data_IF_615329153533
#
_entry.id   IF_615329153533
#
_cell.length_a   1.000
_cell.length_b   1.000
_cell.length_c   1.000
_cell.angle_alpha   90.00
_cell.angle_beta   90.00
_cell.angle_gamma   90.00
#
_symmetry.space_group_name_H-M   'P 1'
#
loop_
_entity.id
_entity.type
_entity.pdbx_description
1 polymer ?
#
# COMPACT_ATOMS: atom_id res chain seq x y z
N UNK A 1 -20.82 6.78 -17.17
CA UNK A 1 -20.68 7.02 -15.86
C UNK A 1 -19.52 8.11 -15.01
N UNK A 2 -20.17 8.92 -13.95
CA UNK A 2 -19.21 9.75 -13.40
C UNK A 2 -18.80 9.42 -12.57
N UNK A 3 -17.04 9.51 -12.09
CA UNK A 3 -16.88 8.91 -11.05
C UNK A 3 -16.16 9.87 -9.91
N UNK A 4 -16.92 9.97 -8.94
CA UNK A 4 -16.23 10.55 -7.56
C UNK A 4 -15.23 10.07 -7.06
N UNK A 5 -14.42 10.32 -6.38
CA UNK A 5 -12.85 10.32 -5.61
C UNK A 5 -13.57 11.06 -3.93
N UNK A 6 -13.64 10.31 -2.66
CA UNK A 6 -13.45 10.93 -1.71
C UNK A 6 -12.52 10.48 -1.10
N UNK A 7 -11.42 11.48 -1.03
CA UNK A 7 -10.27 11.03 -0.10
C UNK A 7 -9.78 12.33 0.74
N UNK A 8 -8.73 12.02 2.17
CA UNK A 8 -8.41 13.19 2.97
C UNK A 8 -7.45 14.12 2.53
N UNK A 9 -6.27 13.49 1.71
CA UNK A 9 -5.09 14.50 1.59
C UNK A 9 -4.68 14.19 0.14
N UNK A 10 -5.26 15.44 -0.54
CA UNK A 10 -5.29 15.49 -2.24
C UNK A 10 -4.83 16.84 -2.66
N UNK A 11 -4.35 17.19 -3.67
CA UNK A 11 -2.84 16.21 -4.36
C UNK A 11 -1.90 16.95 -3.44
N UNK A 12 -1.59 17.47 -2.48
CA UNK A 12 -0.44 18.09 -2.02
C UNK A 12 0.37 17.27 -0.91
N UNK A 13 0.32 15.99 -0.62
CA UNK A 13 0.82 15.19 0.56
C UNK A 13 1.20 13.94 -0.04
N UNK A 14 2.29 13.10 0.24
CA UNK A 14 3.49 12.50 -0.08
C UNK A 14 2.77 11.17 0.89
N UNK A 15 1.80 10.93 0.79
CA UNK A 15 1.01 9.85 1.74
C UNK A 15 0.76 8.64 0.68
N UNK A 16 0.62 7.44 0.79
CA UNK A 16 0.25 6.67 0.12
C UNK A 16 -1.21 6.04 -0.65
N UNK A 17 -1.80 6.55 0.02
CA UNK A 17 -3.66 7.07 -0.45
C UNK A 17 -3.47 8.10 -1.62
N UNK A 18 -2.96 8.91 -1.22
CA UNK A 18 -3.02 10.15 -2.57
C UNK A 18 -2.28 9.32 -3.81
N UNK A 19 -0.77 8.75 -3.72
CA UNK A 19 -0.63 7.67 -5.21
C UNK A 19 -1.84 6.98 -5.40
N UNK A 20 -2.25 6.05 -4.34
CA UNK A 20 -3.13 5.30 -4.90
C UNK A 20 -4.56 5.68 -5.70
N UNK A 21 -5.33 6.72 -5.43
CA UNK A 21 -6.33 7.39 -6.01
C UNK A 21 -5.41 7.93 -7.51
N UNK A 22 -4.29 8.63 -7.26
CA UNK A 22 -3.90 8.87 -8.32
C UNK A 22 -3.73 8.00 -9.60
N UNK A 23 -2.68 7.10 -8.91
CA UNK A 23 -3.20 5.94 -10.13
C UNK A 23 -4.11 4.95 -10.31
N UNK A 24 -4.89 5.10 -9.49
CA UNK A 24 -5.97 4.17 -9.88
C UNK A 24 -7.38 5.41 -10.53
N UNK A 25 -7.48 6.46 -10.48
CA UNK A 25 -7.73 7.19 -11.46
C UNK A 25 -7.47 7.69 -12.68
N UNK A 26 -6.12 7.80 -12.86
CA UNK A 26 -5.19 7.64 -14.11
C UNK A 26 -5.41 5.94 -15.35
N UNK A 27 -5.51 4.81 -14.28
CA UNK A 27 -5.66 3.34 -14.79
C UNK A 27 -7.18 3.58 -15.43
N UNK A 28 -7.82 4.02 -14.96
CA UNK A 28 -9.31 4.22 -15.00
C UNK A 28 -9.88 4.98 -16.84
N UNK A 29 -9.02 6.19 -16.85
CA UNK A 29 -8.93 6.90 -17.76
C UNK A 29 -8.40 6.50 -19.10
N UNK A 30 -7.47 5.22 -18.90
CA UNK A 30 -6.82 4.88 -20.06
C UNK A 30 -8.08 3.97 -20.78
N UNK A 31 -8.94 3.44 -20.22
CA UNK A 31 -10.38 2.81 -20.90
C UNK A 31 -12.10 3.86 -20.91
N UNK A 32 -11.72 4.93 -19.87
CA UNK A 32 -12.33 5.83 -20.23
C UNK A 32 -12.60 7.13 -19.72
N UNK A 33 -12.13 7.69 -21.08
CA UNK A 33 -11.12 9.24 -20.71
C UNK A 33 -12.18 10.32 -20.00
N UNK A 34 -13.28 10.06 -19.38
CA UNK A 34 -14.13 11.60 -18.81
C UNK A 34 -13.35 11.85 -17.43
N UNK A 35 -13.61 13.18 -17.43
CA UNK A 35 -13.00 13.92 -16.55
C UNK A 35 -13.78 13.18 -15.06
N UNK A 36 -13.00 12.74 -13.97
CA UNK A 36 -13.12 12.21 -12.55
C UNK A 36 -13.58 13.56 -11.46
N UNK A 37 -13.69 13.32 -10.54
CA UNK A 37 -14.25 14.17 -9.40
C UNK A 37 -13.60 13.93 -8.30
N UNK A 38 -13.35 14.67 -7.27
CA UNK A 38 -12.38 14.49 -6.26
C UNK A 38 -12.70 15.36 -5.05
N UNK A 39 -13.26 14.58 -3.87
CA UNK A 39 -13.75 15.32 -2.79
C UNK A 39 -12.68 15.34 -2.09
N UNK A 40 -12.37 16.79 -1.76
CA UNK A 40 -10.94 16.68 -1.18
C UNK A 40 -11.40 17.38 0.54
N UNK A 41 -10.06 16.89 1.62
CA UNK A 41 -9.82 17.68 2.83
C UNK A 41 -9.59 18.98 2.64
N UNK A 42 -9.66 20.08 3.69
CA UNK A 42 -8.82 21.19 3.48
C UNK A 42 -7.32 20.74 4.20
N UNK A 43 -6.38 21.06 3.55
CA UNK A 43 -6.21 22.70 3.18
C UNK A 43 -5.90 22.00 1.49
N UNK A 44 -6.88 21.25 0.75
CA UNK A 44 -6.55 21.25 -0.83
C UNK A 44 -7.09 21.76 -1.30
N UNK A 45 -5.91 22.53 -2.33
CA UNK A 45 -6.41 23.41 -3.36
C UNK A 45 -7.57 23.11 -4.82
N UNK A 46 -8.29 24.14 -4.67
CA UNK A 46 -9.25 23.49 -5.80
C UNK A 46 -8.90 23.33 -6.65
N UNK A 47 -8.89 22.56 -8.18
CA UNK A 47 -8.05 22.39 -9.29
C UNK A 47 -8.98 21.84 -10.24
N UNK A 48 -9.07 22.56 -11.52
CA UNK A 48 -9.82 22.01 -12.50
C UNK A 48 -9.24 22.06 -13.57
N UNK A 49 -9.06 20.57 -14.42
CA UNK A 49 -8.10 20.31 -15.49
C UNK A 49 -8.73 19.21 -16.14
N UNK A 50 -7.86 19.24 -16.99
CA UNK A 50 -8.57 18.15 -18.29
C UNK A 50 -9.12 16.46 -17.35
N UNK A 51 -8.22 16.04 -16.70
CA UNK A 51 -8.11 15.05 -15.68
C UNK A 51 -9.21 14.73 -14.48
N UNK A 52 -9.34 15.81 -13.88
CA UNK A 52 -9.98 15.78 -12.37
C UNK A 52 -10.33 17.01 -12.79
N UNK A 53 -11.83 17.48 -11.76
CA UNK A 53 -11.79 18.42 -10.73
C UNK A 53 -11.89 18.08 -9.58
N UNK A 54 -11.24 18.95 -8.15
CA UNK A 54 -10.86 18.72 -7.10
C UNK A 54 -11.34 20.04 -6.29
N UNK A 55 -12.71 19.16 -5.10
CA UNK A 55 -13.57 19.91 -4.71
C UNK A 55 -12.86 19.85 -3.48
N UNK A 56 -12.51 20.94 -2.49
CA UNK A 56 -12.61 21.25 -1.02
C UNK A 56 -13.65 21.31 -0.60
N UNK A 57 -14.00 20.47 0.63
CA UNK A 57 -15.34 20.48 0.97
C UNK A 57 -15.71 19.63 2.47
N UNK A 58 -14.53 19.56 3.13
CA UNK A 58 -14.49 18.93 4.11
C UNK A 58 -12.78 19.07 5.20
N UNK A 59 -13.19 18.98 6.80
CA UNK A 59 -11.89 19.13 7.26
C UNK A 59 -11.78 17.51 7.91
N UNK A 60 -10.68 16.76 8.05
CA UNK A 60 -9.92 15.88 8.75
C UNK A 60 -10.34 16.05 10.64
N UNK A 61 -11.06 15.14 10.96
CA UNK A 61 -11.28 15.39 12.42
C UNK A 61 -12.44 15.96 12.83
N UNK A 62 -12.86 16.60 12.23
CA UNK A 62 -14.43 17.05 11.81
C UNK A 62 -15.60 16.14 11.53
N UNK A 63 -16.67 16.68 11.73
CA UNK A 63 -17.61 15.79 10.86
C UNK A 63 -17.79 16.53 9.51
N UNK A 64 -17.54 15.18 8.42
CA UNK A 64 -17.15 15.93 7.32
C UNK A 64 -18.58 15.19 6.35
N UNK A 65 -19.51 14.71 6.74
CA UNK A 65 -20.43 14.13 6.20
C UNK A 65 -21.39 14.89 5.61
N UNK A 66 -21.85 16.43 6.29
CA UNK A 66 -22.52 17.65 5.44
C UNK A 66 -21.76 18.24 4.14
N UNK A 67 -20.45 18.45 4.24
CA UNK A 67 -19.53 19.27 3.43
C UNK A 67 -19.71 18.24 2.24
N UNK A 68 -19.17 16.87 2.53
CA UNK A 68 -19.38 15.67 0.98
C UNK A 68 -20.35 15.24 0.84
N UNK A 69 -21.71 15.27 1.36
CA UNK A 69 -22.63 15.25 0.71
C UNK A 69 -23.45 16.34 0.09
N UNK A 70 -23.34 17.71 0.19
CA UNK A 70 -23.31 18.73 0.06
C UNK A 70 -22.60 19.07 -1.66
N UNK A 71 -21.34 18.83 -1.66
CA UNK A 71 -20.53 18.69 -2.71
C UNK A 71 -20.85 17.78 -3.54
N UNK A 72 -21.12 16.33 -3.63
CA UNK A 72 -21.71 15.48 -4.29
C UNK A 72 -23.19 15.75 -4.94
N UNK A 73 -23.97 16.54 -4.13
CA UNK A 73 -25.44 17.20 -4.40
C UNK A 73 -24.92 17.86 -6.02
N UNK A 74 -23.83 18.47 -5.49
CA UNK A 74 -23.39 19.37 -6.31
C UNK A 74 -22.62 18.94 -7.85
N UNK A 75 -22.17 17.52 -7.68
CA UNK A 75 -21.23 17.37 -8.68
C UNK A 75 -22.31 16.11 -9.60
N UNK A 76 -23.02 15.40 -8.70
CA UNK A 76 -23.80 14.22 -9.02
C UNK A 76 -23.61 13.07 -10.18
N UNK A 77 -22.33 12.33 -9.13
CA UNK A 77 -21.88 11.48 -9.76
C UNK A 77 -23.03 10.14 -9.40
N UNK A 78 -22.31 9.07 -9.92
CA UNK A 78 -22.90 7.84 -10.28
C UNK A 78 -22.26 6.86 -9.07
N UNK A 79 -20.91 7.13 -9.41
CA UNK A 79 -20.33 6.05 -8.11
C UNK A 79 -19.34 7.23 -7.27
N UNK A 80 -19.61 7.40 -5.52
CA UNK A 80 -18.56 7.83 -5.18
C UNK A 80 -17.74 6.40 -4.12
N UNK A 81 -16.56 6.59 -4.57
CA UNK A 81 -15.42 6.12 -4.29
C UNK A 81 -14.09 6.04 -3.09
N UNK A 82 -14.62 5.72 -2.04
CA UNK A 82 -14.58 6.70 -0.65
C UNK A 82 -13.12 5.50 -0.21
N UNK A 83 -11.80 6.55 -0.13
CA UNK A 83 -10.57 5.25 0.14
C UNK A 83 -10.55 5.71 1.14
N UNK A 84 -10.55 4.34 1.96
CA UNK A 84 -11.18 4.04 3.47
C UNK A 84 -9.49 3.21 4.49
N UNK A 85 -9.19 4.35 5.31
CA UNK A 85 -8.89 3.52 6.23
C UNK A 85 -8.90 4.22 7.74
N UNK A 86 -8.69 3.68 8.90
CA UNK A 86 -9.02 4.65 9.94
C UNK A 86 -8.40 5.85 10.40
N UNK A 87 -6.67 6.24 9.72
CA UNK A 87 -6.24 6.76 9.44
C UNK A 87 -7.18 8.20 9.27
N UNK A 88 -7.22 7.82 8.48
CA UNK A 88 -8.32 8.67 7.20
C UNK A 88 -9.27 9.57 7.65
N UNK A 89 -10.79 8.66 7.56
CA UNK A 89 -11.75 8.61 8.71
C UNK A 89 -12.09 8.23 9.69
N UNK A 90 -11.59 7.59 10.05
CA UNK A 90 -11.76 7.02 11.99
C UNK A 90 -12.51 5.70 11.25
N UNK A 91 -13.20 4.99 12.54
CA UNK A 91 -13.57 3.72 12.64
C UNK A 91 -14.76 4.66 13.66
N UNK A 92 -15.72 5.32 13.34
CA UNK A 92 -16.81 5.82 13.70
C UNK A 92 -17.58 5.48 13.40
N UNK A 93 -19.26 6.18 13.90
CA UNK A 93 -20.42 6.11 12.99
C UNK A 93 -20.38 7.24 11.61
N UNK A 94 -19.57 7.81 11.59
CA UNK A 94 -19.47 9.12 10.49
C UNK A 94 -19.37 8.36 9.17
N UNK A 95 -18.79 7.06 8.87
CA UNK A 95 -18.55 6.74 7.95
C UNK A 95 -19.83 5.71 7.29
N UNK A 96 -20.41 5.04 8.06
CA UNK A 96 -21.73 4.68 7.59
C UNK A 96 -22.95 5.77 7.28
N UNK A 97 -22.70 6.60 8.38
CA UNK A 97 -23.86 8.10 7.84
C UNK A 97 -23.38 8.32 7.25
N UNK A 98 -22.02 8.70 6.14
CA UNK A 98 -21.71 9.17 4.71
C UNK A 98 -22.75 8.05 3.81
N UNK A 99 -22.20 6.88 3.84
CA UNK A 99 -22.74 5.92 2.92
C UNK A 99 -24.16 6.44 2.87
N UNK A 100 -24.64 6.15 4.17
CA UNK A 100 -26.28 6.28 3.65
C UNK A 100 -26.67 7.40 3.43
N UNK A 101 -26.12 8.84 3.49
CA UNK A 101 -26.34 10.01 2.92
C UNK A 101 -26.24 10.25 1.50
N UNK A 102 -25.22 9.45 1.11
CA UNK A 102 -25.01 9.42 -0.91
C UNK A 102 -25.69 8.42 -1.02
N UNK A 103 -26.20 7.37 -0.26
CA UNK A 103 -27.37 6.51 -1.52
C UNK A 103 -28.58 7.02 -1.59
N UNK A 104 -29.08 7.99 -0.27
CA UNK A 104 -30.25 8.70 -0.28
C UNK A 104 -30.63 10.06 -1.43
N UNK A 105 -29.25 10.26 -2.03
CA UNK A 105 -29.25 11.52 -2.99
C UNK A 105 -28.74 10.33 -4.16
N UNK A 106 -28.83 9.07 -4.40
CA UNK A 106 -28.75 8.33 -5.38
C UNK A 106 -27.49 8.10 -6.01
N UNK A 107 -26.35 8.24 -5.56
CA UNK A 107 -25.05 8.22 -5.60
C UNK A 107 -25.00 6.34 -4.83
N UNK A 108 -24.30 6.07 -5.72
CA UNK A 108 -23.70 4.59 -5.83
C UNK A 108 -22.40 4.47 -4.21
N UNK A 109 -22.23 4.50 -2.80
CA UNK A 109 -20.96 4.77 -2.43
C UNK A 109 -20.48 2.84 -2.14
N UNK A 110 -19.18 3.77 -2.62
CA UNK A 110 -18.13 2.38 -2.71
C UNK A 110 -17.00 2.61 -1.74
N UNK A 111 -16.56 1.60 -0.90
CA UNK A 111 -16.03 1.68 0.41
C UNK A 111 -14.74 1.18 0.02
N UNK A 112 -13.49 1.68 -0.62
CA UNK A 112 -12.45 1.09 -0.41
C UNK A 112 -11.66 0.86 0.36
N UNK A 113 -11.89 -0.27 1.23
CA UNK A 113 -10.91 -0.72 2.06
C UNK A 113 -9.66 -1.06 2.43
N UNK A 114 -8.73 -0.62 2.20
CA UNK A 114 -7.25 -0.71 2.43
C UNK A 114 -6.97 -1.52 3.59
N UNK A 115 -7.20 -1.45 4.51
CA UNK A 115 -7.11 -2.37 5.55
C UNK A 115 -8.30 -2.76 7.08
N UNK A 116 -8.18 -4.20 7.03
CA UNK A 116 -9.41 -4.28 7.76
C UNK A 116 -8.54 -5.11 9.45
N UNK A 117 -9.36 -4.35 10.17
CA UNK A 117 -8.59 -4.92 11.54
C UNK A 117 -8.93 -6.02 11.94
N UNK A 118 -8.66 -6.17 13.30
CA UNK A 118 -9.01 -7.51 14.13
C UNK A 118 -10.52 -7.16 14.42
N UNK A 119 -10.92 -8.39 13.99
CA UNK A 119 -12.43 -8.07 14.40
C UNK A 119 -13.37 -7.88 16.09
N UNK A 120 -12.72 -7.97 16.96
CA UNK A 120 -12.54 -7.67 18.63
C UNK A 120 -11.87 -6.24 18.75
N UNK A 121 -11.15 -5.14 17.79
CA UNK A 121 -10.56 -4.38 17.69
C UNK A 121 -11.72 -3.12 18.44
N UNK A 122 -11.05 -3.03 19.77
CA UNK A 122 -12.21 -1.23 19.97
C UNK A 122 -12.55 -0.39 19.15
N UNK A 123 -13.13 -0.03 18.38
CA UNK A 123 -13.23 1.57 18.16
C UNK A 123 -14.11 2.19 18.40
N UNK A 124 -14.47 3.58 17.64
CA UNK A 124 -15.42 4.63 18.17
C UNK A 124 -16.90 4.41 17.87
N UNK A 125 -17.15 3.88 17.14
CA UNK A 125 -18.56 3.13 16.20
C UNK A 125 -19.47 3.64 17.45
N UNK A 126 -19.12 2.76 18.21
CA UNK A 126 -20.42 2.97 19.28
C UNK A 126 -19.87 2.71 20.93
N UNK A 127 -20.57 2.85 21.86
CA UNK A 127 -19.47 2.83 23.10
C UNK A 127 -19.86 1.31 23.16
N UNK A 128 -18.55 0.84 23.02
CA UNK A 128 -18.25 -0.56 23.76
C UNK A 128 -18.18 -1.57 22.13
N UNK A 129 -18.29 -0.64 21.30
CA UNK A 129 -18.26 -0.95 19.61
C UNK A 129 -16.89 -1.36 19.27
N UNK A 130 -16.97 -2.25 18.29
CA UNK A 130 -15.59 -3.09 17.90
C UNK A 130 -15.45 -3.40 16.01
N UNK A 131 -14.67 -3.27 15.75
CA UNK A 131 -14.58 -3.36 14.49
C UNK A 131 -15.06 -4.16 13.53
N UNK A 132 -15.54 -5.32 14.03
CA UNK A 132 -16.67 -5.93 13.50
C UNK A 132 -18.03 -5.30 13.26
N UNK A 133 -18.17 -4.52 14.49
CA UNK A 133 -19.27 -3.97 14.74
C UNK A 133 -19.49 -2.81 13.42
N UNK A 134 -18.56 -1.60 13.25
CA UNK A 134 -18.36 -0.76 12.63
C UNK A 134 -18.00 -1.55 10.73
N UNK A 135 -17.92 -2.52 10.24
CA UNK A 135 -17.48 -2.88 9.10
C UNK A 135 -18.99 -3.57 9.03
N UNK A 136 -19.98 -4.33 9.81
CA UNK A 136 -21.52 -4.54 9.25
C UNK A 136 -22.43 -3.39 9.29
N UNK A 137 -22.10 -2.25 10.03
CA UNK A 137 -22.76 -0.93 9.58
C UNK A 137 -22.47 -0.40 8.30
N UNK A 138 -21.30 -0.61 7.98
CA UNK A 138 -20.61 0.14 6.70
C UNK A 138 -21.92 -0.73 5.40
N UNK A 139 -21.21 -1.97 5.98
CA UNK A 139 -21.81 -2.78 4.78
C UNK A 139 -23.42 -2.61 4.48
N UNK A 140 -24.32 -2.54 5.63
CA UNK A 140 -25.80 -2.16 5.12
C UNK A 140 -25.65 -1.21 4.51
N UNK A 141 -24.86 0.05 4.70
CA UNK A 141 -25.32 1.38 3.71
C UNK A 141 -24.24 1.66 2.68
N UNK A 142 -23.32 0.84 2.41
CA UNK A 142 -22.46 0.97 1.37
C UNK A 142 -22.97 -0.30 0.06
N UNK A 143 -23.12 0.39 -1.32
CA UNK A 143 -23.53 -0.25 -2.67
C UNK A 143 -22.59 -1.48 -2.60
N UNK A 144 -21.15 -1.74 -2.24
CA UNK A 144 -19.96 -2.49 -2.31
C UNK A 144 -18.90 -2.29 -1.27
N UNK A 145 -18.66 -3.14 -1.01
CA UNK A 145 -16.94 -3.22 0.10
C UNK A 145 -15.96 -3.56 -0.91
N UNK A 146 -14.83 -2.99 -1.54
CA UNK A 146 -14.11 -3.27 -2.20
C UNK A 146 -12.68 -3.62 -1.53
N UNK A 147 -12.20 -4.60 -1.15
CA UNK A 147 -11.11 -5.15 -1.02
C UNK A 147 -9.79 -5.16 -1.25
N UNK A 148 -8.77 -5.50 -0.98
CA UNK A 148 -7.31 -5.86 -1.79
C UNK A 148 -6.71 -7.23 -2.12
N UNK A 149 -7.74 -8.46 -1.39
CA UNK A 149 -6.92 -9.66 -1.27
C UNK A 149 -8.05 -10.12 -1.03
N UNK A 150 -8.02 -11.82 -1.22
CA UNK A 150 -9.38 -12.66 -0.67
C UNK A 150 -8.88 -12.81 0.94
N UNK A 151 -7.77 -12.73 1.60
CA UNK A 151 -7.81 -12.81 2.92
C UNK A 151 -8.75 -11.86 3.50
N UNK A 152 -8.23 -9.97 2.58
CA UNK A 152 -9.51 -9.01 3.16
C UNK A 152 -11.01 -9.28 3.24
N UNK A 153 -10.95 -10.16 2.01
CA UNK A 153 -12.81 -10.37 1.68
C UNK A 153 -13.12 -11.99 2.66
N UNK A 154 -12.09 -12.58 2.88
CA UNK A 154 -12.57 -13.25 4.07
C UNK A 154 -12.94 -13.20 5.45
N UNK A 155 -12.15 -12.30 6.01
CA UNK A 155 -12.26 -11.77 6.90
C UNK A 155 -13.24 -11.30 7.38
N UNK A 156 -13.82 -10.24 6.36
CA UNK A 156 -15.30 -9.31 6.42
C UNK A 156 -16.39 -10.45 6.23
N UNK A 157 -16.06 -11.78 5.59
CA UNK A 157 -17.16 -12.42 5.25
C UNK A 157 -16.99 -13.26 6.59
N UNK A 158 -16.21 -13.62 7.50
CA UNK A 158 -16.49 -13.91 8.66
C UNK A 158 -17.34 -13.49 9.74
N UNK A 159 -17.48 -11.61 9.51
CA UNK A 159 -17.92 -11.11 10.20
C UNK A 159 -19.52 -11.51 9.82
N UNK A 160 -20.05 -11.93 8.95
CA UNK A 160 -21.12 -12.16 8.54
C UNK A 160 -22.08 -11.09 7.46
N UNK A 161 -20.79 -10.48 6.86
CA UNK A 161 -21.04 -9.62 5.60
C UNK A 161 -21.44 -10.36 4.24
N UNK A 162 -22.46 -10.56 3.70
CA UNK A 162 -22.90 -11.01 2.68
C UNK A 162 -22.10 -10.54 1.58
N UNK A 163 -21.98 -12.00 0.81
CA UNK A 163 -20.52 -12.12 -0.37
C UNK A 163 -20.89 -10.78 -1.37
N UNK A 164 -21.94 -10.68 -1.60
CA UNK A 164 -22.76 -9.81 -3.13
C UNK A 164 -21.92 -8.31 -2.31
N UNK A 165 -21.53 -7.82 -1.20
CA UNK A 165 -21.70 -6.73 -0.92
C UNK A 165 -20.22 -6.65 -1.31
N UNK A 166 -19.03 -7.61 -1.29
CA UNK A 166 -17.27 -7.57 -1.14
C UNK A 166 -16.98 -8.07 -2.07
N UNK A 167 -16.03 -7.04 -2.74
CA UNK A 167 -15.35 -7.31 -4.31
C UNK A 167 -14.08 -6.82 -4.32
N UNK A 168 -13.41 -8.03 -4.42
CA UNK A 168 -11.92 -7.88 -4.26
C UNK A 168 -11.22 -7.25 -5.83
N UNK A 169 -10.76 -6.35 -5.74
CA UNK A 169 -9.79 -5.47 -6.51
C UNK A 169 -8.77 -4.90 -5.96
N UNK A 170 -7.61 -5.60 -6.49
CA UNK A 170 -5.82 -5.83 -6.39
C UNK A 170 -5.83 -4.59 -6.21
N UNK A 171 -4.64 -4.34 -4.92
CA UNK A 171 -3.81 -2.62 -5.29
C UNK A 171 -3.24 -3.13 -6.64
N UNK A 172 -2.88 -1.62 -7.24
CA UNK A 172 -2.24 -1.33 -8.67
C UNK A 172 -0.83 -1.36 -8.57
N UNK A 173 0.13 -2.01 -9.75
CA UNK A 173 1.29 -1.73 -9.11
C UNK A 173 1.67 -0.85 -10.58
N UNK A 174 2.56 -0.05 -10.85
CA UNK A 174 2.82 1.16 -11.50
C UNK A 174 4.62 0.70 -11.54
N UNK A 175 4.38 0.53 -13.41
CA UNK A 175 4.93 0.41 -13.79
C UNK A 175 6.51 1.43 -13.73
N UNK A 176 8.19 0.85 -13.85
CA UNK A 176 8.98 2.07 -13.25
C UNK A 176 9.93 1.72 -13.86
N UNK A 177 10.75 2.17 -14.54
CA UNK A 177 11.56 2.23 -15.33
C UNK A 177 12.54 1.87 -14.48
N UNK A 178 14.06 1.17 -14.76
CA UNK A 178 15.06 0.38 -13.96
C UNK A 178 16.45 1.52 -14.35
N UNK A 179 16.72 2.34 -13.37
CA UNK A 179 18.00 3.12 -13.96
C UNK A 179 19.47 2.14 -13.94
N UNK A 180 20.46 3.00 -14.51
CA UNK A 180 21.41 2.22 -14.32
C UNK A 180 22.30 1.60 -13.08
N UNK A 181 22.59 0.54 -13.13
CA UNK A 181 22.62 0.07 -11.20
C UNK A 181 24.15 0.58 -10.65
N UNK A 182 25.14 0.50 -11.86
CA UNK A 182 26.11 1.25 -11.14
C UNK A 182 26.08 2.76 -11.06
N UNK A 183 25.30 3.49 -11.62
CA UNK A 183 25.35 5.61 -11.27
C UNK A 183 24.14 5.19 -10.08
N UNK A 184 23.31 4.44 -10.29
CA UNK A 184 22.67 4.34 -9.08
C UNK A 184 23.03 4.34 -7.67
N UNK A 185 24.14 3.25 -7.65
CA UNK A 185 24.75 2.51 -6.46
C UNK A 185 25.77 4.20 -6.22
N UNK A 186 26.77 4.59 -7.35
CA UNK A 186 27.52 5.42 -6.97
C UNK A 186 26.60 6.94 -6.49
N UNK A 187 25.96 7.02 -6.97
CA UNK A 187 24.89 7.96 -6.78
C UNK A 187 23.61 7.95 -4.76
N UNK A 188 24.20 6.83 -4.63
CA UNK A 188 24.04 6.31 -3.04
C UNK A 188 24.92 5.98 -2.38
N UNK A 189 26.15 6.41 -2.57
CA UNK A 189 27.49 6.14 -2.08
C UNK A 189 27.94 4.30 -1.67
N UNK A 190 26.70 3.36 -2.20
CA UNK A 190 27.26 2.28 -2.32
C UNK A 190 27.96 1.34 -3.30
N UNK A 191 29.29 0.49 -3.17
CA UNK A 191 30.00 0.14 -3.82
C UNK A 191 29.46 -0.62 -4.77
N UNK A 192 29.70 -0.37 -6.07
CA UNK A 192 29.06 -1.21 -7.51
C UNK A 192 29.12 -1.96 -7.58
N UNK A 193 30.02 -3.32 -7.44
CA UNK A 193 29.99 -4.48 -7.21
C UNK A 193 29.18 -5.10 -5.74
N UNK A 194 28.74 -4.75 -4.67
CA UNK A 194 28.06 -4.86 -3.55
C UNK A 194 26.76 -6.01 -4.60
N UNK A 195 26.46 -6.62 -3.54
CA UNK A 195 24.77 -7.51 -3.27
C UNK A 195 23.95 -6.76 -2.32
N UNK A 196 23.01 -5.82 -3.19
CA UNK A 196 22.36 -5.07 -2.26
C UNK A 196 21.32 -5.30 -1.72
N UNK A 197 20.86 -5.93 -0.07
CA UNK A 197 19.53 -5.53 0.49
C UNK A 197 19.11 -4.41 0.70
N UNK A 198 17.89 -4.36 0.26
CA UNK A 198 17.13 -3.29 -0.15
C UNK A 198 16.09 -3.25 1.22
N UNK A 199 15.79 -2.85 2.04
CA UNK A 199 14.42 -1.93 3.14
C UNK A 199 14.36 -0.66 2.58
N UNK A 200 12.55 -0.80 1.63
CA UNK A 200 12.33 0.44 1.72
C UNK A 200 10.71 0.41 2.50
N UNK A 201 10.38 1.66 2.68
CA UNK A 201 9.57 2.45 3.22
C UNK A 201 9.39 3.27 4.73
N UNK A 202 8.05 3.45 5.36
CA UNK A 202 8.40 3.92 6.84
C UNK A 202 8.95 2.85 7.86
N UNK A 203 9.90 3.82 8.46
CA UNK A 203 10.59 3.33 9.82
C UNK A 203 9.89 3.58 10.92
N UNK A 204 9.66 2.13 11.41
CA UNK A 204 8.79 1.84 12.74
C UNK A 204 8.87 0.62 13.29
N UNK A 205 8.58 0.14 14.74
CA UNK A 205 9.02 -0.70 14.62
C UNK A 205 8.51 -1.87 14.20
N UNK A 206 7.02 -1.71 13.81
CA UNK A 206 6.46 -2.75 13.13
C UNK A 206 6.78 -3.41 11.87
N UNK A 207 7.97 -2.59 11.06
CA UNK A 207 8.49 -2.93 9.96
C UNK A 207 9.56 -4.07 9.83
N UNK A 208 9.87 -4.55 11.50
CA UNK A 208 11.01 -5.49 11.92
C UNK A 208 12.34 -5.43 10.83
N UNK A 209 12.64 -4.46 11.01
CA UNK A 209 14.01 -3.82 10.84
C UNK A 209 15.18 -4.17 11.52
N UNK A 210 14.87 -4.40 12.63
CA UNK A 210 15.85 -4.89 13.84
C UNK A 210 16.15 -6.16 13.74
N UNK A 211 15.20 -6.57 13.43
CA UNK A 211 15.54 -8.30 12.53
C UNK A 211 15.81 -8.55 11.35
N UNK A 212 15.78 -7.62 10.66
CA UNK A 212 16.59 -7.66 9.47
C UNK A 212 17.95 -7.24 9.49
N UNK A 213 18.25 -6.64 10.04
CA UNK A 213 19.67 -6.21 11.00
C UNK A 213 20.62 -7.16 11.32
N UNK A 214 19.75 -8.57 12.28
CA UNK A 214 20.35 -10.33 13.01
C UNK A 214 20.14 -10.65 11.68
N UNK A 215 19.54 -10.74 10.68
CA UNK A 215 19.37 -11.25 9.55
C UNK A 215 21.08 -11.00 8.73
N UNK A 216 20.97 -10.05 8.21
CA UNK A 216 21.73 -9.18 7.27
C UNK A 216 23.02 -9.52 7.95
N UNK A 217 23.34 -9.16 9.35
CA UNK A 217 24.68 -9.95 10.24
C UNK A 217 24.95 -10.89 10.34
N UNK A 218 24.27 -12.05 9.99
CA UNK A 218 24.75 -13.31 9.34
C UNK A 218 25.09 -13.52 8.09
N UNK A 219 23.64 -13.17 7.15
CA UNK A 219 24.37 -13.21 5.60
C UNK A 219 25.83 -12.59 5.25
N UNK A 220 25.88 -11.56 6.12
CA UNK A 220 27.49 -10.40 5.96
C UNK A 220 28.57 -11.54 6.30
N UNK A 221 28.59 -12.58 6.79
CA UNK A 221 29.97 -13.16 7.35
C UNK A 221 29.96 -14.20 6.10
N UNK A 222 28.83 -14.50 5.39
CA UNK A 222 28.58 -15.93 4.64
C UNK A 222 29.00 -15.32 3.23
N UNK A 223 28.57 -13.92 3.01
CA UNK A 223 29.05 -12.75 1.56
C UNK A 223 29.48 -11.45 1.86
N UNK A 224 30.65 -11.58 1.40
CA UNK A 224 32.00 -10.43 2.22
C UNK A 224 30.92 -9.02 0.88
N UNK A 225 30.54 -9.53 -0.45
CA UNK A 225 29.66 -8.42 -0.97
C UNK A 225 28.59 -7.69 -0.66
N UNK A 226 27.63 -8.61 0.20
CA UNK A 226 26.48 -8.45 0.96
C UNK A 226 26.43 -6.75 1.66
N UNK A 227 25.60 -5.86 0.84
CA UNK A 227 25.40 -4.54 1.61
C UNK A 227 24.31 -4.28 1.90
N UNK A 228 23.83 -3.70 2.83
CA UNK A 228 22.41 -3.27 3.63
C UNK A 228 21.82 -1.94 3.30
N UNK A 229 20.91 -1.60 2.44
CA UNK A 229 20.14 -0.40 2.19
C UNK A 229 18.83 0.09 2.94
N UNK A 230 18.84 0.82 3.36
CA UNK A 230 17.62 0.88 4.44
C UNK A 230 17.66 2.39 3.97
N UNK A 231 16.14 2.19 2.90
CA UNK A 231 15.21 3.89 2.07
C UNK A 231 14.13 3.81 3.14
N UNK A 232 13.95 5.25 3.56
CA UNK A 232 12.84 5.47 3.86
C UNK A 232 12.55 6.84 5.37
N UNK A 233 11.96 6.86 5.44
CA UNK A 233 11.86 8.03 6.61
C UNK A 233 10.49 7.61 7.74
N UNK A 234 11.04 8.31 9.40
CA UNK A 234 9.70 7.80 10.36
C UNK A 234 8.95 9.32 9.84
N UNK A 235 7.47 8.45 10.65
CA UNK A 235 6.12 8.90 10.52
C UNK A 235 6.15 10.13 11.60
N UNK A 236 7.18 10.00 12.24
CA UNK A 236 7.34 10.85 13.80
C UNK A 236 8.51 10.62 13.76
N UNK A 237 8.54 11.93 14.62
CA UNK A 237 9.72 12.12 15.53
C UNK A 237 10.20 11.37 16.73
N UNK A 238 9.54 10.89 17.38
CA UNK A 238 9.67 9.58 18.24
C UNK A 238 10.25 8.64 17.41
N UNK A 239 10.25 8.33 16.51
CA UNK A 239 10.95 7.23 15.71
C UNK A 239 12.72 7.53 15.64
N UNK A 240 12.85 8.71 15.89
CA UNK A 240 14.44 9.03 15.16
C UNK A 240 15.36 8.36 16.24
N UNK A 241 15.07 8.53 17.39
CA UNK A 241 15.55 7.53 18.67
C UNK A 241 15.71 6.07 17.68
N UNK A 242 14.92 5.54 17.22
CA UNK A 242 15.12 4.21 16.52
C UNK A 242 15.82 3.79 15.40
N UNK A 243 16.10 4.87 14.87
CA UNK A 243 17.17 5.29 13.62
C UNK A 243 18.39 4.80 14.01
N UNK A 244 18.74 5.95 14.67
CA UNK A 244 20.06 6.02 15.42
C UNK A 244 20.43 4.44 16.35
N UNK A 245 19.54 3.67 17.02
CA UNK A 245 19.38 2.80 18.13
C UNK A 245 19.55 1.54 16.71
N UNK A 246 19.20 1.76 15.35
CA UNK A 246 19.31 0.89 14.36
C UNK A 246 20.75 0.50 13.49
N UNK A 247 20.76 1.97 13.75
CA UNK A 247 22.43 2.20 13.34
C UNK A 247 23.75 1.91 13.85
N UNK A 248 23.74 1.85 15.19
CA UNK A 248 24.25 1.29 16.57
C UNK A 248 24.80 0.30 16.51
N UNK A 249 23.16 -0.69 16.26
CA UNK A 249 22.94 -1.92 15.82
C UNK A 249 23.79 -2.61 14.94
N UNK A 250 23.42 -2.09 13.65
CA UNK A 250 24.71 -2.39 12.62
C UNK A 250 25.98 -1.77 13.22
N UNK A 251 26.35 -1.21 13.70
CA UNK A 251 27.57 -1.09 13.99
C UNK A 251 28.23 -2.31 15.00
N UNK A 252 27.57 -2.79 15.83
CA UNK A 252 27.90 -3.65 17.10
C UNK A 252 27.51 -5.14 16.02
N UNK A 253 26.77 -5.38 15.25
CA UNK A 253 27.11 -6.53 14.52
C UNK A 253 27.85 -6.61 13.39
N UNK A 254 29.14 -5.70 13.48
CA UNK A 254 30.28 -5.65 12.84
C UNK A 254 30.07 -5.13 11.23
N UNK A 255 28.73 -5.26 10.93
CA UNK A 255 28.41 -4.33 9.08
C UNK A 255 28.36 -3.17 9.17
N UNK A 256 28.31 -2.39 9.92
CA UNK A 256 28.12 -1.03 9.60
C UNK A 256 28.70 -0.12 8.58
N UNK A 257 29.97 -0.69 8.21
CA UNK A 257 30.88 -0.10 6.98
C UNK A 257 29.73 -0.95 5.64
N UNK A 258 29.33 -2.01 5.83
CA UNK A 258 27.97 -2.40 4.92
C UNK A 258 26.53 -2.10 5.04
N UNK A 259 26.57 -1.26 5.65
CA UNK A 259 25.24 -0.58 5.61
C UNK A 259 25.11 0.99 5.47
N UNK A 260 23.92 1.16 4.73
CA UNK A 260 23.61 2.69 4.84
C UNK A 260 22.18 3.27 5.06
N UNK A 261 21.79 4.24 5.85
CA UNK A 261 20.46 4.39 6.27
C UNK A 261 20.29 5.79 5.35
N UNK A 262 19.10 5.87 4.71
CA UNK A 262 18.96 7.30 4.07
C UNK A 262 18.20 8.10 5.06
N UNK A 263 18.93 9.57 4.98
CA UNK A 263 18.31 10.47 6.27
C UNK A 263 16.83 11.61 5.42
N UNK A 264 15.76 10.95 5.77
CA UNK A 264 14.99 11.93 5.76
C UNK A 264 14.22 11.09 4.89
N UNK A 265 13.06 12.48 3.95
CA UNK A 265 12.13 11.99 3.15
C UNK A 265 12.36 11.56 1.68
N UNK A 266 11.86 10.21 0.91
CA UNK A 266 12.85 9.94 -0.08
C UNK A 266 11.98 10.98 -1.44
N UNK A 267 12.96 11.63 -1.97
CA UNK A 267 11.94 12.92 -3.12
C UNK A 267 11.35 11.33 -4.24
N UNK A 268 10.50 11.86 -5.04
CA UNK A 268 9.80 10.63 -5.64
C UNK A 268 11.11 10.00 -7.20
N UNK A 269 11.56 11.58 -7.64
CA UNK A 269 12.82 10.99 -8.48
C UNK A 269 13.86 10.32 -7.94
N UNK A 270 13.92 9.76 -6.74
CA UNK A 270 15.51 8.91 -5.89
C UNK A 270 14.67 7.60 -5.78
N UNK A 271 12.93 7.52 -6.22
CA UNK A 271 12.85 6.46 -5.64
C UNK A 271 12.90 5.09 -6.05
N UNK A 272 12.95 4.90 -7.91
CA UNK A 272 13.76 4.15 -9.31
C UNK A 272 15.07 4.26 -9.16
N UNK A 273 16.12 5.40 -8.18
CA UNK A 273 17.76 5.21 -8.37
C UNK A 273 17.33 4.10 -6.87
N UNK A 274 16.44 4.08 -5.65
CA UNK A 274 17.02 3.62 -4.23
C UNK A 274 16.73 2.03 -5.02
N UNK A 275 15.46 1.63 -5.62
CA UNK A 275 15.11 0.50 -5.97
C UNK A 275 15.85 -0.20 -7.31
N UNK A 276 16.63 0.75 -8.36
CA UNK A 276 17.41 -0.03 -9.09
C UNK A 276 18.78 -0.21 -8.55
N UNK A 277 19.35 0.27 -7.51
CA UNK A 277 20.40 0.05 -6.77
C UNK A 277 20.61 -1.27 -5.70
N UNK A 278 19.31 -1.68 -5.80
CA UNK A 278 19.04 -2.91 -4.44
C UNK A 278 18.78 -3.99 -5.58
N UNK A 279 19.47 -5.19 -5.29
CA UNK A 279 19.11 -6.36 -5.98
C UNK A 279 18.25 -7.36 -5.44
N UNK A 280 17.46 -7.17 -3.96
CA UNK A 280 16.65 -7.84 -3.36
C UNK A 280 15.62 -6.92 -2.61
N UNK A 281 14.09 -6.79 -2.29
CA UNK A 281 13.76 -6.23 -1.51
C UNK A 281 13.33 -6.70 -0.23
N UNK A 282 13.86 -6.37 0.62
CA UNK A 282 13.03 -7.32 1.93
C UNK A 282 12.27 -6.53 2.57
N UNK A 283 11.13 -7.30 2.84
CA UNK A 283 9.76 -6.85 3.73
C UNK A 283 9.55 -7.74 5.26
N UNK A 284 10.78 -7.65 6.00
CA UNK A 284 10.61 -8.50 7.39
C UNK A 284 9.47 -7.90 8.88
N UNK A 285 7.95 -7.50 7.43
CA UNK A 285 6.87 -7.26 8.65
C UNK A 285 6.93 -7.94 9.66
N UNK A 286 6.68 -7.41 11.06
CA UNK A 286 5.89 -7.88 11.91
C UNK A 286 4.57 -7.57 11.78
N UNK A 287 4.27 -6.92 12.00
CA UNK A 287 2.57 -6.62 12.74
C UNK A 287 1.68 -7.04 11.06
N UNK A 288 0.91 -7.76 11.80
CA UNK A 288 -0.05 -8.73 10.98
C UNK A 288 -1.56 -8.12 11.50
N UNK A 289 -1.99 -7.49 10.37
CA UNK A 289 -3.56 -7.26 9.79
C UNK A 289 -3.68 -7.24 8.77
N UNK A 290 -4.92 -7.63 8.44
CA UNK A 290 -5.57 -7.53 6.96
C UNK A 290 -5.58 -6.86 5.77
N UNK A 291 -4.30 -6.72 5.10
CA UNK A 291 -4.39 -5.61 3.87
C UNK A 291 -3.23 -5.95 3.02
N UNK A 292 -2.77 -5.13 2.44
CA UNK A 292 -1.87 -5.29 0.97
C UNK A 292 -0.77 -4.40 0.86
N UNK A 293 0.26 -5.00 0.65
CA UNK A 293 1.63 -3.86 0.91
C UNK A 293 2.32 -3.30 -0.52
N UNK A 294 1.93 -1.81 -0.54
CA UNK A 294 2.30 -0.72 -1.69
C UNK A 294 3.68 -1.07 -1.83
N UNK A 295 5.21 -1.49 -1.13
CA UNK A 295 6.00 -1.42 -1.33
C UNK A 295 6.34 -2.60 -2.41
N UNK A 296 5.28 -4.12 -2.34
CA UNK A 296 5.40 -5.32 -2.99
C UNK A 296 4.86 -4.72 -4.75
N UNK A 297 4.17 -4.23 -4.87
CA UNK A 297 3.78 -3.64 -5.93
C UNK A 297 4.44 -2.30 -6.40
N UNK A 298 4.96 -1.73 -5.75
CA UNK A 298 6.37 -1.03 -6.13
C UNK A 298 6.97 -1.57 -6.66
N UNK A 299 8.02 -2.55 -6.24
CA UNK A 299 8.77 -3.49 -5.91
C UNK A 299 8.55 -3.94 -7.83
N UNK A 300 7.49 -5.16 -7.52
CA UNK A 300 7.15 -5.66 -9.02
C UNK A 300 6.71 -4.91 -9.60
N UNK A 301 6.66 -4.03 -9.90
CA UNK A 301 6.19 -3.03 -10.78
C UNK A 301 8.03 -2.38 -11.70
N UNK A 302 9.06 -2.40 -10.87
CA UNK A 302 10.01 -2.25 -11.33
C UNK A 302 10.86 -3.83 -12.02
N UNK A 303 10.09 -4.73 -11.04
CA UNK A 303 10.41 -6.04 -11.54
C UNK A 303 11.67 -6.52 -10.51
N UNK A 304 11.85 -5.80 -9.72
CA UNK A 304 12.95 -6.22 -8.78
C UNK A 304 12.59 -7.81 -7.67
N UNK A 305 13.49 -8.19 -7.29
CA UNK A 305 13.08 -9.75 -6.37
C UNK A 305 12.71 -9.05 -4.87
N UNK A 306 11.95 -9.79 -4.25
CA UNK A 306 11.69 -9.52 -2.99
C UNK A 306 11.64 -10.62 -2.57
N UNK A 307 11.85 -10.66 -0.92
CA UNK A 307 11.57 -11.33 0.11
C UNK A 307 11.22 -11.00 1.39
N UNK A 308 9.25 -11.60 1.69
CA UNK A 308 8.71 -11.16 2.73
C UNK A 308 8.61 -11.99 3.84
N UNK A 309 8.17 -11.41 5.14
CA UNK A 309 7.55 -12.60 6.36
C UNK A 309 6.56 -13.09 5.80
N UNK A 310 6.23 -14.39 5.97
CA UNK A 310 4.91 -14.71 5.85
C UNK A 310 4.18 -14.51 7.42
N UNK A 311 3.66 -13.42 6.46
CA UNK A 311 1.99 -12.78 7.56
C UNK A 311 0.84 -12.66 6.28
N UNK A 312 -0.03 -12.62 6.92
CA UNK A 312 -1.65 -12.28 6.41
C UNK A 312 -1.37 -11.03 5.13
N UNK A 313 -0.50 -9.89 5.35
CA UNK A 313 -0.06 -8.76 4.91
C UNK A 313 0.13 -9.56 3.31
N UNK A 314 0.93 -10.03 3.04
CA UNK A 314 2.05 -10.74 2.41
C UNK A 314 1.23 -11.81 1.48
N UNK A 315 -0.38 -12.86 1.95
CA UNK A 315 -0.86 -13.49 1.02
C UNK A 315 -0.56 -13.62 -0.24
N UNK A 316 -1.06 -12.55 -1.00
CA UNK A 316 -1.03 -11.93 -2.25
C UNK A 316 0.62 -12.53 -2.86
N UNK A 317 1.72 -12.37 -2.22
CA UNK A 317 2.76 -12.75 -2.64
C UNK A 317 3.11 -14.70 -2.49
N UNK A 318 2.63 -14.97 -1.97
CA UNK A 318 2.14 -16.20 -1.26
C UNK A 318 1.82 -16.93 -2.42
N UNK A 319 0.36 -16.43 -2.89
CA UNK A 319 -0.50 -16.95 -4.06
C UNK A 319 -0.72 -16.47 -5.37
N UNK A 320 -0.18 -15.40 -5.06
CA UNK A 320 -0.02 -15.10 -6.64
C UNK A 320 1.43 -14.85 -7.54
N UNK A 321 2.22 -15.07 -6.27
CA UNK A 321 3.79 -14.61 -7.11
C UNK A 321 4.47 -15.49 -7.16
N UNK A 322 4.56 -16.53 -5.85
CA UNK A 322 5.78 -17.66 -5.37
C UNK A 322 5.88 -17.80 -3.51
N UNK A 323 5.56 -18.62 -3.52
CA UNK A 323 5.52 -18.78 -1.95
C UNK A 323 6.98 -19.16 -1.37
N UNK A 324 8.06 -19.51 -2.10
CA UNK A 324 9.20 -19.38 -1.92
C UNK A 324 9.97 -17.58 -0.94
N UNK A 325 8.99 -16.78 -1.94
CA UNK A 325 9.49 -15.22 -1.78
C UNK A 325 8.79 -15.10 0.02
N UNK A 326 8.47 -16.22 0.69
CA UNK A 326 7.75 -15.88 2.15
C UNK A 326 8.47 -16.53 3.15
N UNK A 327 8.76 -16.27 3.84
CA UNK A 327 9.64 -16.99 5.25
C UNK A 327 9.01 -16.90 6.06
N UNK A 328 9.14 -17.29 7.52
CA UNK A 328 8.58 -17.16 8.53
C UNK A 328 8.92 -16.09 9.40
N UNK A 329 8.51 -15.42 10.26
CA UNK A 329 8.34 -14.04 10.33
C UNK A 329 9.64 -13.65 11.22
N UNK A 330 10.14 -14.72 12.54
CA UNK A 330 10.97 -14.68 12.96
C UNK A 330 12.53 -15.83 13.12
N UNK A 331 12.25 -16.56 11.87
CA UNK A 331 13.49 -17.63 11.59
C UNK A 331 14.30 -16.60 10.61
N UNK A 332 15.44 -16.46 11.65
CA UNK A 332 16.44 -15.79 10.88
C UNK A 332 17.18 -16.92 9.92
N UNK A 333 17.00 -17.98 10.10
CA UNK A 333 18.08 -19.20 9.54
C UNK A 333 17.48 -19.09 7.96
N UNK A 334 15.94 -19.19 7.88
CA UNK A 334 15.34 -19.33 6.23
C UNK A 334 15.39 -18.15 6.13
N UNK A 335 15.48 -16.66 6.47
CA UNK A 335 15.95 -15.34 5.63
C UNK A 335 16.99 -15.37 5.63
N UNK A 336 18.34 -16.11 5.66
CA UNK A 336 19.71 -16.25 5.46
C UNK A 336 19.42 -16.94 4.24
N UNK A 337 19.25 -18.08 4.11
CA UNK A 337 19.12 -19.18 3.53
C UNK A 337 18.75 -18.53 2.11
N UNK A 338 17.26 -17.99 2.04
CA UNK A 338 16.35 -17.63 1.47
C UNK A 338 17.51 -16.21 0.62
N UNK A 339 18.20 -15.46 1.15
CA UNK A 339 18.46 -14.11 0.52
C UNK A 339 19.51 -14.80 0.03
N UNK A 340 21.00 -15.53 0.53
CA UNK A 340 21.74 -15.87 0.03
C UNK A 340 21.20 -16.78 -1.49
N UNK A 341 20.30 -17.52 -1.99
CA UNK A 341 19.88 -18.10 -2.70
C UNK A 341 19.79 -16.58 -3.83
N UNK A 342 18.66 -16.12 -3.50
CA UNK A 342 18.19 -14.94 -4.42
C UNK A 342 19.08 -14.30 -4.79
N UNK A 343 20.80 -14.15 -4.23
CA UNK A 343 21.62 -13.20 -4.57
C UNK A 343 22.69 -14.29 -5.07
N UNK A 344 22.52 -15.51 -4.79
CA UNK A 344 23.87 -16.48 -5.79
C UNK A 344 23.20 -16.95 -6.87
N UNK A 345 22.51 -17.64 -6.66
CA UNK A 345 21.53 -18.73 -7.72
C UNK A 345 20.75 -17.47 -9.09
N UNK A 346 21.77 -17.12 -10.09
CA UNK A 346 21.08 -16.61 -11.38
C UNK A 346 19.82 -16.97 -11.47
N UNK A 347 19.56 -18.41 -12.06
CA UNK A 347 18.60 -19.19 -12.68
C UNK A 347 17.65 -18.92 -11.83
N UNK A 348 17.46 -18.90 -10.40
CA UNK A 348 16.01 -19.05 -9.97
C UNK A 348 15.79 -17.99 -9.44
N UNK A 349 16.87 -17.18 -9.90
CA UNK A 349 16.80 -15.42 -9.46
C UNK A 349 15.77 -14.65 -10.67
N UNK A 350 16.17 -15.36 -11.81
CA UNK A 350 15.43 -15.20 -12.96
C UNK A 350 14.19 -15.49 -13.31
N UNK A 351 14.42 -17.00 -12.74
CA UNK A 351 12.48 -17.43 -12.34
C UNK A 351 11.88 -16.39 -11.53
N UNK A 352 12.26 -16.17 -10.13
CA UNK A 352 11.19 -15.60 -9.42
C UNK A 352 11.32 -14.12 -10.21
N UNK A 353 11.96 -13.18 -10.95
CA UNK A 353 11.64 -12.06 -11.76
C UNK A 353 10.64 -12.14 -12.43
N UNK A 354 10.84 -13.47 -13.50
CA UNK A 354 9.91 -13.41 -14.60
C UNK A 354 8.06 -13.67 -13.89
N UNK A 355 8.01 -14.52 -12.82
CA UNK A 355 7.02 -14.31 -11.75
C UNK A 355 6.46 -13.26 -11.26
N UNK A 356 7.31 -12.58 -10.77
CA UNK A 356 7.22 -11.10 -10.30
C UNK A 356 7.03 -10.07 -11.15
N UNK A 357 7.11 -10.43 -12.50
CA UNK A 357 6.86 -9.21 -13.59
C UNK A 357 5.76 -9.81 -14.37
N UNK A 358 4.90 -10.93 -14.30
CA UNK A 358 3.74 -11.19 -14.77
C UNK A 358 2.60 -10.59 -13.39
N UNK A 359 3.01 -11.07 -12.42
CA UNK A 359 2.13 -10.43 -11.18
C UNK A 359 2.20 -8.45 -11.76
N UNK A 360 3.05 -7.80 -11.76
CA UNK A 360 2.83 -6.55 -11.81
C UNK A 360 2.41 -6.05 -13.60
N UNK A 361 2.22 -6.85 -14.08
CA UNK A 361 1.37 -7.04 -15.55
C UNK A 361 0.08 -6.86 -15.20
N UNK A 362 -0.20 -8.22 -14.75
CA UNK A 362 -1.83 -9.07 -14.03
C UNK A 362 -2.44 -7.32 -13.31
N UNK A 363 -1.49 -7.04 -12.19
CA UNK A 363 -2.38 -5.99 -10.97
C UNK A 363 -1.25 -4.53 -12.10
N UNK A 364 -1.75 -4.50 -13.27
CA UNK A 364 -1.03 -2.87 -13.80
C UNK A 364 -2.24 -1.70 -13.56
N UNK A 365 -1.96 -0.72 -13.05
CA UNK A 365 -3.10 0.27 -12.95
C UNK A 365 -4.07 0.40 -14.09
N UNK A 366 -3.76 -0.17 -15.21
CA UNK A 366 -4.69 0.10 -16.85
C UNK A 366 -5.64 -1.58 -16.11
N UNK A 367 -5.31 -2.27 -15.91
CA UNK A 367 -5.82 -2.93 -15.49
C UNK A 367 -7.13 -3.61 -14.52
N UNK A 368 -6.11 -3.04 -13.15
CA UNK A 368 -6.84 -2.83 -12.07
C UNK A 368 -7.83 -1.64 -12.32
N UNK A 369 -7.71 -0.20 -13.48
CA UNK A 369 -9.06 0.56 -13.54
C UNK A 369 -9.72 -0.14 -14.26
N UNK A 370 -9.60 -0.87 -15.59
CA UNK A 370 -10.61 -1.40 -15.99
C UNK A 370 -11.20 -2.82 -14.87
N UNK A 371 -11.22 -3.01 -13.94
CA UNK A 371 -11.52 -4.15 -13.12
C UNK A 371 -12.68 -3.40 -12.04
N UNK A 372 -12.10 -2.15 -11.93
CA UNK A 372 -12.67 -1.33 -11.47
C UNK A 372 -14.38 -0.70 -12.17
N UNK A 373 -14.02 -0.08 -13.51
CA UNK A 373 -15.20 0.26 -14.14
C UNK A 373 -15.84 -1.08 -14.21
N UNK A 374 -15.54 -2.58 -14.74
CA UNK A 374 -16.33 -2.94 -15.20
C UNK A 374 -17.46 -3.81 -13.48
N UNK A 375 -16.58 -3.46 -12.55
CA UNK A 375 -17.84 -3.95 -11.47
C UNK A 375 -18.77 -2.48 -11.11
N UNK A 376 -18.02 -1.29 -11.36
CA UNK A 376 -19.20 -0.46 -11.65
C UNK A 376 -20.06 -0.41 -12.31
N UNK A 377 -19.77 -0.71 -13.30
CA UNK A 377 -20.39 -0.68 -14.51
C UNK A 377 -21.58 -1.70 -14.38
N UNK A 378 -21.78 -3.29 -13.78
CA UNK A 378 -22.45 -4.24 -13.70
C UNK A 378 -23.38 -3.64 -12.27
N UNK A 379 -22.71 -2.90 -11.05
CA UNK A 379 -23.31 -2.33 -9.64
C UNK A 379 -24.77 -1.46 -10.23
N UNK A 380 -24.48 -0.43 -11.75
CA UNK A 380 -25.43 0.64 -12.00
C UNK A 380 -26.25 -0.01 -12.73
N UNK A 381 -26.40 -1.02 -13.39
CA UNK A 381 -26.81 -2.06 -14.35
C UNK A 381 -28.26 -2.58 -13.43
N UNK A 382 -27.82 -3.24 -11.88
CA UNK A 382 -28.72 -4.17 -11.26
C UNK A 382 -29.33 -2.63 -10.05
N UNK A 383 -29.09 -1.20 -10.34
CA UNK A 383 -29.88 -0.28 -9.92
C UNK A 383 -31.12 0.38 -10.33
#
# INVERSE_FOLDING_TARGET
>A
MKICHITTYWPTCNYGHTHYTENLMRGMRLHRPEKHYVLGAFPAAAVDNDEYRCIPCFRTGSDFVDGIVAAAKQVRPDVAIIQHTPDLFGHDNRLPRLAAELGKIGVAPVVNSHSIFTADQRCGYRPGGTAADFDRALAEHAALLSVHSERMRSDLLARGIPAEKIVVLPHGSKPMEERDIAESRRRLGIPVDAQVVLFFGYIWLGKGIDFLLSVFGRLARRMPQAYLFVGGHTRSRKYSAYVSYLKARAFLLGFGKRSRFWGGFVPEDMVPVIYSAGDVVAMPYRQDYSSVSGVVHQTSGIGKLLLCSRISKFDEVTASIDPALTVPADDIDAWVQTLERLLADQAWAAEMRAKIRAFAESTSWANVGKMHLDVYSKLLEGR
#
